data_IF_547900361179
#
_entry.id   IF_547900361179
#
_cell.length_a   1.000
_cell.length_b   1.000
_cell.length_c   1.000
_cell.angle_alpha   90.00
_cell.angle_beta   90.00
_cell.angle_gamma   90.00
#
_symmetry.space_group_name_H-M   'P 1'
#
loop_
_entity.id
_entity.type
_entity.pdbx_description
1 polymer ?
#
# COMPACT_ATOMS: atom_id res chain seq x y z
N UNK A 1 -14.43 6.59 -20.34
CA UNK A 1 -12.62 6.21 -19.53
C UNK A 1 -12.04 5.42 -20.41
N UNK A 2 -10.77 5.74 -20.91
CA UNK A 2 -9.62 5.36 -22.18
C UNK A 2 -9.71 3.73 -21.72
N UNK A 3 -8.68 3.51 -22.77
CA UNK A 3 -8.36 1.91 -22.53
C UNK A 3 -6.76 1.68 -22.71
N UNK A 4 -6.65 0.98 -21.39
CA UNK A 4 -5.20 0.73 -20.94
C UNK A 4 -4.82 -0.08 -22.91
N UNK A 5 -3.68 0.05 -23.22
CA UNK A 5 -3.14 -0.81 -24.51
C UNK A 5 -2.51 -2.12 -23.52
N UNK A 6 -3.38 -2.74 -24.52
CA UNK A 6 -2.86 -4.40 -24.29
C UNK A 6 -0.91 -4.67 -24.20
N UNK A 7 -0.75 -3.80 -24.97
CA UNK A 7 0.63 -4.17 -25.20
C UNK A 7 1.35 -3.45 -24.28
N UNK A 8 1.39 -2.89 -23.39
CA UNK A 8 1.93 -2.27 -22.07
C UNK A 8 1.39 -3.27 -21.07
N UNK A 9 0.40 -4.31 -20.64
CA UNK A 9 0.24 -5.12 -19.76
C UNK A 9 0.69 -6.33 -20.05
N UNK A 10 1.85 -6.50 -20.84
CA UNK A 10 2.96 -7.14 -21.07
C UNK A 10 3.89 -7.34 -20.51
N UNK A 11 4.49 -8.30 -19.65
CA UNK A 11 5.81 -7.85 -18.87
C UNK A 11 6.45 -9.09 -18.57
N UNK A 12 7.66 -9.42 -17.98
CA UNK A 12 8.73 -10.59 -17.88
C UNK A 12 7.98 -10.37 -16.28
N UNK A 13 7.89 -11.85 -15.33
CA UNK A 13 7.93 -12.11 -14.47
C UNK A 13 8.99 -12.45 -13.86
N UNK A 14 9.68 -11.91 -12.22
CA UNK A 14 10.61 -12.36 -11.79
C UNK A 14 10.41 -12.76 -10.53
N UNK A 15 10.85 -13.71 -10.28
CA UNK A 15 10.26 -14.23 -8.87
C UNK A 15 11.43 -14.41 -7.89
N UNK A 16 11.34 -13.25 -6.31
CA UNK A 16 11.97 -13.25 -5.51
C UNK A 16 12.04 -14.09 -4.39
N UNK A 17 13.10 -14.78 -4.14
CA UNK A 17 13.40 -15.63 -2.74
C UNK A 17 12.80 -14.77 -1.63
N UNK A 18 11.94 -14.64 -0.39
CA UNK A 18 11.98 -14.32 0.63
C UNK A 18 12.35 -15.41 1.84
N UNK A 19 13.62 -14.91 2.57
CA UNK A 19 14.66 -15.22 3.18
C UNK A 19 13.47 -15.41 4.34
N UNK A 20 12.81 -16.83 4.36
CA UNK A 20 11.84 -17.46 5.79
C UNK A 20 12.42 -18.23 5.85
N UNK A 21 12.58 -19.21 7.38
CA UNK A 21 13.15 -19.91 7.85
C UNK A 21 12.08 -21.54 8.07
N UNK A 22 11.07 -21.30 7.47
CA UNK A 22 10.11 -22.55 7.34
C UNK A 22 9.40 -23.11 6.62
N UNK A 23 10.03 -23.83 5.47
CA UNK A 23 9.76 -24.74 4.74
C UNK A 23 9.46 -24.26 3.31
N UNK A 24 10.03 -24.92 2.30
CA UNK A 24 10.48 -24.68 0.80
C UNK A 24 8.38 -24.95 0.26
N UNK A 25 7.20 -23.84 0.54
CA UNK A 25 6.77 -23.57 -0.05
C UNK A 25 6.43 -22.70 -1.14
N UNK A 26 5.90 -23.00 -2.04
CA UNK A 26 5.31 -21.69 -3.01
C UNK A 26 5.47 -20.36 -2.62
N UNK A 27 4.86 -19.88 -1.31
CA UNK A 27 4.57 -18.54 -0.89
C UNK A 27 6.05 -18.11 -0.16
N UNK A 28 7.34 -18.86 -0.23
CA UNK A 28 8.61 -18.33 -0.06
C UNK A 28 8.83 -17.57 -1.55
N UNK A 29 8.07 -17.39 -2.63
CA UNK A 29 8.54 -15.98 -3.47
C UNK A 29 7.58 -14.88 -3.83
N UNK A 30 8.22 -14.22 -3.81
CA UNK A 30 7.44 -12.79 -4.69
C UNK A 30 7.58 -12.44 -5.88
N UNK A 31 6.70 -12.66 -6.72
CA UNK A 31 6.28 -12.17 -8.21
C UNK A 31 6.63 -10.96 -8.52
N UNK A 32 6.96 -10.20 -9.01
CA UNK A 32 7.37 -8.93 -9.76
C UNK A 32 7.43 -8.70 -11.30
N UNK A 33 6.25 -8.13 -11.59
CA UNK A 33 5.91 -8.00 -12.90
C UNK A 33 6.73 -6.83 -13.36
N UNK A 34 8.10 -6.86 -14.38
CA UNK A 34 8.76 -5.90 -15.08
C UNK A 34 8.05 -5.47 -16.70
N UNK A 35 7.17 -4.70 -16.38
CA UNK A 35 6.35 -3.96 -17.22
C UNK A 35 7.68 -2.92 -18.58
N UNK A 36 6.46 -3.04 -19.52
CA UNK A 36 7.56 -1.69 -20.52
C UNK A 36 7.69 -0.37 -19.65
N UNK A 37 8.74 0.13 -20.05
CA UNK A 37 9.27 1.61 -19.74
C UNK A 37 7.94 2.44 -19.94
N UNK A 38 7.02 2.46 -20.94
CA UNK A 38 6.17 3.01 -21.22
C UNK A 38 4.95 2.93 -20.70
N UNK A 39 4.53 1.15 -20.06
CA UNK A 39 3.86 1.33 -18.86
C UNK A 39 3.50 1.69 -17.98
N UNK A 40 4.91 1.85 -17.56
CA UNK A 40 5.61 1.79 -16.57
C UNK A 40 5.01 3.75 -16.02
N UNK A 41 5.63 4.42 -17.18
CA UNK A 41 5.14 5.62 -16.85
C UNK A 41 4.09 6.03 -17.02
N UNK A 42 2.96 5.39 -18.34
CA UNK A 42 0.98 5.72 -17.63
C UNK A 42 0.98 5.02 -16.55
N UNK A 43 1.77 4.35 -15.90
CA UNK A 43 0.96 4.19 -14.23
C UNK A 43 1.32 5.22 -13.39
N UNK A 44 2.56 5.30 -13.66
CA UNK A 44 3.07 7.00 -12.90
C UNK A 44 2.31 8.40 -13.03
N UNK A 45 1.86 8.26 -14.29
CA UNK A 45 0.72 9.94 -14.33
C UNK A 45 -0.80 9.24 -14.13
N UNK A 46 -1.36 7.85 -14.20
CA UNK A 46 -2.70 7.95 -13.09
C UNK A 46 -2.61 7.32 -11.75
N UNK A 47 -1.06 6.97 -11.22
CA UNK A 47 -1.14 6.89 -9.44
C UNK A 47 -1.27 8.64 -9.35
N UNK A 48 -0.67 9.62 -9.97
CA UNK A 48 -0.09 10.75 -9.79
C UNK A 48 -1.50 11.64 -9.84
N UNK A 49 -2.93 11.47 -11.03
CA UNK A 49 -3.84 12.13 -10.92
C UNK A 49 -4.28 11.55 -9.68
N UNK A 50 -4.74 10.09 -9.73
CA UNK A 50 -5.42 9.50 -8.68
C UNK A 50 -5.07 10.27 -7.04
N UNK A 51 -3.85 10.40 -6.83
CA UNK A 51 -3.24 11.07 -5.49
C UNK A 51 -3.82 12.46 -5.33
N UNK A 52 -3.59 13.00 -6.64
CA UNK A 52 -4.21 14.19 -6.71
C UNK A 52 -5.93 14.34 -6.01
N UNK A 53 -6.72 13.70 -6.95
CA UNK A 53 -8.34 13.79 -7.11
C UNK A 53 -8.29 13.24 -5.30
N UNK A 54 -7.91 12.16 -4.73
CA UNK A 54 -7.73 11.89 -3.52
C UNK A 54 -7.46 12.83 -2.27
N UNK A 55 -6.61 13.68 -3.00
CA UNK A 55 -6.10 15.15 -1.86
C UNK A 55 -7.39 16.03 -1.56
N UNK A 56 -7.37 16.31 -3.33
CA UNK A 56 -8.14 17.80 -3.30
C UNK A 56 -10.02 17.37 -2.77
N UNK A 57 -9.97 16.16 -2.48
CA UNK A 57 -11.93 15.65 -2.44
C UNK A 57 -11.40 15.77 -0.98
N UNK A 58 -10.30 15.37 -0.11
CA UNK A 58 -10.04 14.85 1.21
C UNK A 58 -10.68 13.31 1.61
N UNK A 59 -10.79 12.59 0.68
CA UNK A 59 -11.22 10.91 0.51
C UNK A 59 -9.98 10.24 1.01
N UNK A 60 -8.93 10.89 1.78
CA UNK A 60 -7.80 10.12 2.60
C UNK A 60 -8.13 10.04 4.30
N UNK A 61 -7.75 9.19 5.06
CA UNK A 61 -7.44 9.23 6.50
C UNK A 61 -6.67 10.33 6.82
N UNK A 62 -6.43 11.41 8.10
CA UNK A 62 -4.99 11.89 8.47
C UNK A 62 -4.33 10.66 9.18
N UNK A 63 -4.75 9.46 9.67
CA UNK A 63 -3.76 8.75 10.09
C UNK A 63 -3.23 7.45 8.95
N UNK A 64 -3.16 7.83 7.44
CA UNK A 64 -2.67 7.41 6.95
C UNK A 64 -1.41 7.81 6.44
N UNK A 65 -0.41 6.74 6.28
CA UNK A 65 1.12 7.47 6.09
C UNK A 65 1.63 6.65 5.22
N UNK A 66 1.47 5.11 5.35
CA UNK A 66 2.15 4.46 4.34
C UNK A 66 1.63 4.97 2.80
N UNK A 67 2.42 4.91 1.89
CA UNK A 67 1.91 5.28 0.38
C UNK A 67 1.81 6.90 0.30
N UNK A 68 2.01 7.68 0.85
CA UNK A 68 1.61 9.29 0.99
C UNK A 68 2.99 9.74 0.69
N UNK A 69 2.82 10.73 0.27
CA UNK A 69 3.87 11.77 -0.03
C UNK A 69 4.25 12.91 0.92
N UNK A 70 4.96 13.16 1.46
CA UNK A 70 5.35 13.95 2.71
C UNK A 70 4.96 13.31 3.65
N UNK A 71 4.89 12.21 4.27
CA UNK A 71 4.74 11.39 5.34
C UNK A 71 5.18 9.78 5.18
N UNK A 72 6.38 9.98 6.16
CA UNK A 72 7.23 9.02 6.69
C UNK A 72 6.48 7.76 7.48
N UNK A 73 7.42 6.75 8.23
CA UNK A 73 7.41 6.10 9.10
C UNK A 73 7.44 6.91 10.31
N UNK A 74 8.06 7.33 11.02
CA UNK A 74 8.67 8.20 11.65
C UNK A 74 7.45 9.20 12.24
N UNK A 75 6.48 9.75 11.46
CA UNK A 75 5.36 10.23 11.54
C UNK A 75 4.00 9.88 12.39
N UNK A 76 4.79 8.17 11.82
CA UNK A 76 3.15 6.66 12.78
C UNK A 76 3.90 7.16 13.58
N UNK A 77 5.15 7.26 14.56
CA UNK A 77 6.25 6.59 15.22
C UNK A 77 5.89 7.52 16.82
N UNK A 78 6.42 8.79 16.27
CA UNK A 78 6.04 10.25 16.91
C UNK A 78 4.84 10.12 17.26
N UNK A 79 3.32 9.94 16.54
CA UNK A 79 1.95 10.33 16.95
C UNK A 79 1.74 8.96 17.95
N UNK A 80 2.23 7.78 17.78
CA UNK A 80 1.83 6.85 18.57
C UNK A 80 2.74 6.92 20.19
N UNK A 81 3.88 7.21 19.71
CA UNK A 81 4.65 7.85 21.15
C UNK A 81 4.27 8.84 22.38
N UNK A 82 3.46 9.87 21.41
CA UNK A 82 3.00 10.77 21.82
C UNK A 82 1.68 10.23 22.46
N UNK A 83 0.90 9.83 21.87
CA UNK A 83 -0.27 8.96 22.69
C UNK A 83 -0.22 7.98 24.00
N UNK A 84 0.69 7.18 23.93
CA UNK A 84 0.83 6.15 24.89
C UNK A 84 1.50 7.81 26.16
N UNK A 85 2.82 8.07 25.82
CA UNK A 85 2.95 9.40 26.92
C UNK A 85 1.77 10.13 27.47
N UNK A 86 0.95 10.42 26.64
CA UNK A 86 -0.48 11.18 27.06
C UNK A 86 -1.13 10.42 28.15
N UNK A 87 -1.42 8.99 27.78
CA UNK A 87 -2.01 7.78 28.23
C UNK A 87 -1.19 7.65 29.78
N UNK A 88 0.12 7.52 30.13
CA UNK A 88 1.31 7.27 30.87
C UNK A 88 0.74 8.50 31.65
N UNK A 89 0.32 9.38 31.41
CA UNK A 89 0.77 10.80 32.17
C UNK A 89 -0.56 10.77 32.54
N UNK A 90 -1.44 10.06 32.41
CA UNK A 90 -2.74 10.15 32.63
C UNK A 90 -3.18 8.94 34.08
N UNK A 91 -2.07 8.14 34.45
CA UNK A 91 -1.90 6.96 34.98
C UNK A 91 -2.80 5.94 34.16
N UNK A 92 -3.54 5.82 32.71
CA UNK A 92 -3.99 5.10 32.20
C UNK A 92 -3.78 3.71 31.93
N UNK A 93 -4.19 2.83 31.75
CA UNK A 93 -3.44 1.47 30.93
C UNK A 93 -3.49 1.48 29.53
N UNK A 94 -2.44 1.41 28.60
CA UNK A 94 -2.46 1.25 27.14
C UNK A 94 -2.10 0.61 26.66
N UNK A 95 -2.95 -0.50 25.95
CA UNK A 95 -2.75 -1.56 24.93
C UNK A 95 -2.78 -0.71 23.58
N UNK A 96 -1.75 -2.38 22.49
CA UNK A 96 -1.82 -1.47 21.37
C UNK A 96 -1.82 -2.72 20.74
N UNK A 97 -2.97 -2.91 19.54
CA UNK A 97 -3.19 -3.62 18.88
C UNK A 97 -2.46 -4.09 17.12
N UNK A 98 -1.71 -4.79 16.99
CA UNK A 98 -1.36 -4.87 15.93
C UNK A 98 -2.05 -5.59 14.54
N UNK A 99 -2.30 -4.71 13.58
CA UNK A 99 -3.29 -6.08 12.63
C UNK A 99 -2.57 -5.83 11.51
N UNK A 100 -2.30 -6.71 10.52
CA UNK A 100 -1.51 -7.33 9.09
C UNK A 100 -2.72 -7.75 8.15
N UNK A 101 -2.58 -7.52 7.21
CA UNK A 101 -3.49 -8.40 6.19
C UNK A 101 -2.79 -9.06 5.21
N UNK A 102 -3.16 -10.19 5.78
CA UNK A 102 -2.08 -11.10 4.21
C UNK A 102 -2.72 -10.92 2.49
N UNK A 103 -1.61 -10.73 2.23
CA UNK A 103 -2.00 -10.67 0.07
C UNK A 103 -2.75 -9.21 0.31
N UNK A 104 -3.14 -8.17 0.91
CA UNK A 104 -4.21 -7.64 0.41
C UNK A 104 -3.90 -7.40 -1.14
N UNK A 105 -2.96 -7.23 -2.02
CA UNK A 105 -2.85 -6.79 -3.10
C UNK A 105 -3.79 -7.92 -3.60
N UNK A 106 -3.41 -9.36 -3.87
CA UNK A 106 -3.82 -9.95 -4.50
C UNK A 106 -5.65 -10.85 -3.69
N UNK A 107 -5.79 -10.48 -2.92
CA UNK A 107 -7.31 -10.94 -2.49
C UNK A 107 -7.87 -9.68 -2.51
N UNK A 108 -8.02 -8.46 -3.54
CA UNK A 108 -8.97 -7.35 -3.47
C UNK A 108 -9.97 -7.75 -4.90
N UNK A 109 -11.11 -7.68 -4.31
CA UNK A 109 -12.38 -7.82 -5.16
C UNK A 109 -12.25 -6.82 -6.00
N UNK A 110 -11.85 -7.28 -7.54
CA UNK A 110 -12.67 -6.49 -8.89
C UNK A 110 -13.82 -6.06 -8.93
N UNK A 111 -14.85 -5.93 -8.01
CA UNK A 111 -16.02 -5.64 -8.22
C UNK A 111 -15.90 -4.46 -7.32
N UNK A 112 -15.35 -4.41 -6.01
CA UNK A 112 -15.39 -3.32 -5.06
C UNK A 112 -14.79 -2.24 -5.75
N UNK A 113 -13.79 -1.99 -6.81
CA UNK A 113 -12.97 -1.39 -7.24
C UNK A 113 -13.23 -0.92 -8.24
N UNK A 114 -14.53 -1.27 -8.89
CA UNK A 114 -15.53 -1.06 -10.20
C UNK A 114 -16.71 -0.32 -9.68
N UNK A 115 -17.25 -0.14 -8.68
CA UNK A 115 -18.30 0.11 -7.59
C UNK A 115 -18.60 1.59 -7.21
N UNK A 116 -17.34 2.27 -7.23
CA UNK A 116 -16.81 3.20 -6.48
C UNK A 116 -17.40 4.52 -7.83
N UNK A 117 -17.51 4.58 -8.97
CA UNK A 117 -17.98 5.98 -9.55
C UNK A 117 -19.61 5.59 -9.49
#
# INVERSE_FOLDING_TARGET
MGLFPTCFKIGVVLLFYKEVKENENHMAYRPISLLLTLGKQLEKLMTQRLNYHLSTTRQRSSRQFGFREGRSIYHVLDELMQQVENCRGRKNHTAIISVDIQEAFDNLPHKLLKSST
#
